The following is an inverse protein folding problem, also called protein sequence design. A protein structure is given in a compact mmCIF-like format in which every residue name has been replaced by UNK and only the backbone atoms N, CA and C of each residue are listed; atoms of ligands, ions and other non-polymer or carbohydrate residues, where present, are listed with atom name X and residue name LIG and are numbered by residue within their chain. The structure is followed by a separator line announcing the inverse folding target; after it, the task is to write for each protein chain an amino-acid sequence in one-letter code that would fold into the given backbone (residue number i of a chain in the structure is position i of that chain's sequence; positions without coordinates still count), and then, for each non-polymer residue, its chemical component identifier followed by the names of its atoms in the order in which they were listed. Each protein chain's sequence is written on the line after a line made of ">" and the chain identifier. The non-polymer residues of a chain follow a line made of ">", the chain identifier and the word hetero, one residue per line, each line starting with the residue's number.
data_IF_706410813886
#
_entry.id   IF_706410813886
#
_cell.length_a   1.000
_cell.length_b   1.000
_cell.length_c   1.000
_cell.angle_alpha   90.00
_cell.angle_beta   90.00
_cell.angle_gamma   90.00
#
_symmetry.space_group_name_H-M   'P 1'
#
loop_
_entity.id
_entity.type
_entity.pdbx_description
1 polymer ?
#
# COMPACT_ATOMS: atom_id res chain seq x y z
N UNK A 1 9.73 34.14 -4.56
CA UNK A 1 9.87 32.93 -3.84
C UNK A 1 10.18 33.72 -2.14
N UNK A 2 9.14 32.70 -1.47
CA UNK A 2 9.24 33.12 0.04
C UNK A 2 10.35 32.22 0.66
N UNK A 3 11.49 32.92 0.53
CA UNK A 3 12.34 31.57 1.30
C UNK A 3 11.87 31.81 3.18
N UNK A 4 11.04 30.53 2.98
CA UNK A 4 10.66 29.84 4.45
C UNK A 4 11.82 28.97 5.35
N UNK A 5 12.75 30.14 5.98
CA UNK A 5 13.92 29.50 6.60
C UNK A 5 13.78 29.37 8.09
N UNK A 6 12.60 29.40 8.43
CA UNK A 6 11.97 29.51 10.09
C UNK A 6 11.60 28.20 10.50
N UNK A 7 12.39 27.17 11.29
CA UNK A 7 11.56 25.98 11.84
C UNK A 7 10.68 26.03 12.53
N UNK A 8 9.47 27.01 12.52
CA UNK A 8 8.42 27.21 12.55
C UNK A 8 7.24 27.42 10.84
N UNK A 9 8.51 26.88 10.35
CA UNK A 9 7.00 26.89 9.00
C UNK A 9 6.14 25.95 9.08
N UNK A 10 4.64 26.28 8.58
CA UNK A 10 3.45 25.82 8.08
C UNK A 10 3.21 25.25 6.98
N UNK A 11 2.70 24.76 6.20
CA UNK A 11 2.30 23.95 5.28
C UNK A 11 0.78 24.51 5.04
N UNK A 12 0.82 25.00 3.47
CA UNK A 12 -0.73 25.27 2.89
C UNK A 12 -0.98 24.94 2.02
N UNK A 13 -1.92 23.74 2.18
CA UNK A 13 -2.64 23.10 1.36
C UNK A 13 -3.56 24.59 0.22
N UNK A 14 -2.97 25.27 -0.55
CA UNK A 14 -3.58 25.65 -1.22
C UNK A 14 -3.32 25.73 -3.01
N UNK A 15 -3.85 26.56 -4.01
CA UNK A 15 -3.60 26.01 -5.25
C UNK A 15 -3.52 25.33 -6.38
N UNK A 16 -2.68 25.13 -7.04
CA UNK A 16 -2.96 24.13 -8.03
C UNK A 16 -2.69 22.83 -7.68
N UNK A 17 -1.57 22.07 -6.69
CA UNK A 17 -2.24 21.08 -6.10
C UNK A 17 -2.87 20.72 -5.30
N UNK A 18 -4.03 21.43 -4.80
CA UNK A 18 -5.43 20.96 -3.85
C UNK A 18 -6.18 21.27 -5.59
N UNK A 19 -5.87 21.49 -6.52
CA UNK A 19 -6.96 21.90 -7.65
C UNK A 19 -6.99 20.42 -8.53
N UNK A 20 -5.58 20.48 -9.16
CA UNK A 20 -5.28 19.14 -9.39
C UNK A 20 -5.81 17.78 -8.71
N UNK A 21 -5.47 17.58 -7.09
CA UNK A 21 -5.87 16.38 -6.46
C UNK A 21 -7.80 16.43 -6.65
N UNK A 22 -8.31 17.45 -6.40
CA UNK A 22 -9.97 17.20 -6.81
C UNK A 22 -10.22 17.00 -8.66
N UNK A 23 -9.68 17.30 -9.39
CA UNK A 23 -10.26 17.18 -10.39
C UNK A 23 -9.76 15.69 -10.49
N UNK A 24 -8.45 15.37 -10.42
CA UNK A 24 -7.94 13.69 -10.25
C UNK A 24 -9.16 12.74 -9.58
N UNK A 25 -9.68 13.02 -8.59
CA UNK A 25 -10.94 12.34 -8.10
C UNK A 25 -12.07 12.72 -8.63
N UNK A 26 -12.46 13.61 -9.50
CA UNK A 26 -13.60 13.79 -9.96
C UNK A 26 -13.75 12.72 -11.70
N UNK A 27 -12.41 12.70 -11.84
CA UNK A 27 -11.78 11.40 -12.91
C UNK A 27 -12.24 10.04 -12.49
N UNK A 28 -11.67 9.93 -11.06
CA UNK A 28 -12.18 8.51 -10.81
C UNK A 28 -13.25 8.17 -10.32
N UNK A 29 -13.87 9.50 -9.59
CA UNK A 29 -15.73 9.10 -9.74
C UNK A 29 -16.52 8.66 -11.11
N UNK A 30 -15.72 9.54 -12.32
CA UNK A 30 -16.52 9.60 -13.64
C UNK A 30 -16.26 7.80 -14.21
N UNK A 31 -15.01 7.71 -13.62
CA UNK A 31 -14.49 5.88 -14.06
C UNK A 31 -15.07 4.99 -13.25
N UNK A 32 -15.76 4.92 -12.31
CA UNK A 32 -16.23 3.88 -11.42
C UNK A 32 -17.40 4.00 -11.86
N UNK A 33 -18.62 5.47 -11.98
CA UNK A 33 -19.43 5.43 -12.55
C UNK A 33 -19.80 4.77 -13.80
N UNK A 34 -19.02 5.15 -14.88
CA UNK A 34 -18.67 4.47 -16.24
C UNK A 34 -18.48 2.98 -16.23
N UNK A 35 -17.77 2.37 -15.10
CA UNK A 35 -17.97 1.11 -15.04
C UNK A 35 -19.14 0.06 -14.56
N UNK A 36 -19.58 0.97 -13.66
CA UNK A 36 -20.92 0.46 -12.94
C UNK A 36 -22.47 0.48 -13.97
N UNK A 37 -22.26 1.48 -14.63
CA UNK A 37 -23.20 1.51 -15.58
C UNK A 37 -23.17 0.80 -16.93
N UNK A 38 -21.91 0.78 -17.55
CA UNK A 38 -21.87 -0.07 -18.60
C UNK A 38 -21.90 -1.54 -18.45
N UNK A 39 -22.25 -2.06 -17.38
CA UNK A 39 -22.61 -3.53 -17.40
C UNK A 39 -21.74 -4.37 -18.26
N UNK A 40 -22.37 -5.86 -17.62
CA UNK A 40 -21.46 -6.55 -17.85
C UNK A 40 -20.34 -7.25 -17.27
N UNK A 41 -19.22 -6.65 -17.85
CA UNK A 41 -17.97 -7.31 -17.69
C UNK A 41 -17.36 -5.91 -17.16
N UNK A 42 -17.89 -4.64 -17.44
CA UNK A 42 -17.14 -3.43 -16.73
C UNK A 42 -17.46 -3.27 -15.25
N UNK A 43 -19.05 -4.38 -15.04
CA UNK A 43 -18.36 -4.01 -13.26
C UNK A 43 -17.70 -5.10 -12.41
N UNK A 44 -17.22 -6.27 -13.00
CA UNK A 44 -16.86 -6.82 -12.54
C UNK A 44 -15.19 -6.11 -12.30
N UNK A 45 -14.84 -5.57 -13.60
CA UNK A 45 -13.37 -4.60 -13.22
C UNK A 45 -13.17 -3.55 -12.66
N UNK A 46 -14.52 -2.83 -12.46
CA UNK A 46 -15.05 -2.22 -11.37
C UNK A 46 -14.21 -2.56 -9.83
N UNK A 47 -14.87 -3.53 -9.55
CA UNK A 47 -15.06 -4.11 -8.43
C UNK A 47 -13.69 -4.79 -8.31
N UNK A 48 -12.71 -4.75 -9.00
CA UNK A 48 -11.27 -5.45 -8.97
C UNK A 48 -10.51 -4.51 -8.94
N UNK A 49 -10.71 -3.43 -9.49
CA UNK A 49 -10.00 -2.08 -9.44
C UNK A 49 -10.08 -1.62 -8.38
N UNK A 50 -11.43 -0.99 -7.80
CA UNK A 50 -11.90 -0.48 -6.83
C UNK A 50 -10.95 -1.31 -5.47
N UNK A 51 -10.74 -2.46 -5.51
CA UNK A 51 -9.91 -3.43 -4.60
C UNK A 51 -8.78 -3.32 -4.46
N UNK A 52 -8.03 -3.33 -5.62
CA UNK A 52 -7.13 -2.98 -6.07
C UNK A 52 -6.20 -1.67 -5.45
N UNK A 53 -7.10 -0.72 -5.77
CA UNK A 53 -6.88 0.65 -4.89
C UNK A 53 -6.79 0.97 -3.78
N UNK A 54 -7.72 0.54 -3.06
CA UNK A 54 -8.22 0.38 -1.92
C UNK A 54 -7.35 -0.11 -0.53
N UNK A 55 -6.92 -1.33 -1.59
CA UNK A 55 -5.71 -2.05 -0.74
C UNK A 55 -4.86 -1.38 -0.72
N UNK A 56 -3.97 -0.84 -2.04
CA UNK A 56 -2.80 -0.32 -2.32
C UNK A 56 -2.78 1.08 -1.20
N UNK A 57 -3.93 1.69 -1.31
CA UNK A 57 -3.86 2.93 -0.46
C UNK A 57 -3.73 2.85 1.28
N UNK A 58 -4.35 1.77 1.51
CA UNK A 58 -4.18 1.42 2.97
C UNK A 58 -2.80 0.92 3.25
N UNK A 59 -2.48 -0.43 2.31
CA UNK A 59 -0.49 -0.46 2.15
C UNK A 59 0.11 0.54 2.48
N UNK A 60 0.27 1.71 1.76
CA UNK A 60 0.89 3.00 1.71
C UNK A 60 0.42 4.19 2.90
N UNK A 61 -0.57 4.11 3.42
CA UNK A 61 -0.72 4.09 5.13
C UNK A 61 -0.58 3.25 5.68
N UNK A 62 -0.43 2.09 5.99
CA UNK A 62 0.48 1.16 6.89
C UNK A 62 1.88 1.67 7.00
N UNK A 63 2.47 1.82 5.58
CA UNK A 63 4.22 2.14 5.45
C UNK A 63 4.43 3.29 6.34
N UNK A 64 3.75 4.42 6.43
CA UNK A 64 3.79 5.45 7.15
C UNK A 64 3.69 5.25 8.43
N UNK A 65 2.73 4.56 8.92
CA UNK A 65 3.40 4.43 10.17
C UNK A 65 3.99 3.15 10.77
N UNK A 66 4.37 2.10 9.89
CA UNK A 66 5.90 0.86 9.94
C UNK A 66 6.91 1.56 9.79
N UNK A 67 7.21 3.12 9.28
CA UNK A 67 8.09 3.68 9.07
C UNK A 67 8.56 4.45 10.27
N UNK A 68 7.29 5.23 10.77
CA UNK A 68 7.47 5.57 12.42
C UNK A 68 8.23 5.05 13.56
N UNK A 69 7.58 3.94 13.26
CA UNK A 69 7.59 2.42 13.94
C UNK A 69 8.74 2.24 14.15
N UNK A 70 9.74 1.64 13.11
CA UNK A 70 10.91 1.39 13.33
C UNK A 70 11.92 2.51 13.29
N UNK A 71 11.54 3.75 13.04
CA UNK A 71 12.68 4.78 13.49
C UNK A 71 12.63 5.34 14.55
N UNK A 72 11.88 5.19 15.10
CA UNK A 72 11.90 4.93 16.91
C UNK A 72 12.28 3.77 18.09
N UNK A 73 12.37 2.62 17.21
CA UNK A 73 11.99 1.81 17.91
C UNK A 73 13.91 1.04 17.38
N UNK A 74 14.68 1.80 16.05
CA UNK A 74 15.91 1.97 16.25
C UNK A 74 16.47 3.16 16.68
N UNK A 75 15.88 4.15 17.10
CA UNK A 75 16.63 5.04 17.59
C UNK A 75 17.32 6.36 16.60
N UNK A 76 16.49 6.36 15.33
CA UNK A 76 17.15 6.51 13.86
C UNK A 76 17.29 8.15 14.06
N UNK A 77 18.15 9.08 14.77
CA UNK A 77 18.12 10.68 14.53
C UNK A 77 17.78 11.26 13.50
N UNK A 78 18.01 10.25 12.45
CA UNK A 78 18.40 11.52 10.97
C UNK A 78 17.22 11.26 10.54
N UNK A 79 15.56 10.72 10.86
CA UNK A 79 14.69 11.12 10.77
C UNK A 79 13.80 11.85 10.77
N UNK A 80 14.20 12.89 12.24
CA UNK A 80 13.92 13.23 13.09
C UNK A 80 12.64 14.74 12.22
N UNK A 81 13.69 15.20 11.26
CA UNK A 81 13.05 16.09 10.77
C UNK A 81 12.38 16.17 9.49
N UNK A 82 12.06 14.60 9.18
CA UNK A 82 10.93 14.62 7.85
C UNK A 82 9.85 13.79 9.15
N UNK A 83 10.28 13.16 9.96
CA UNK A 83 9.21 12.89 10.47
C UNK A 83 7.36 12.68 10.20
N UNK A 84 7.15 14.14 10.02
CA UNK A 84 5.57 15.05 9.90
C UNK A 84 4.93 14.09 8.27
N UNK A 85 6.01 13.80 7.28
CA UNK A 85 5.64 13.08 6.45
C UNK A 85 4.85 11.97 6.38
N UNK A 86 5.35 10.83 7.08
CA UNK A 86 4.94 9.79 7.37
C UNK A 86 3.70 9.40 8.16
N UNK A 87 3.77 10.84 9.27
CA UNK A 87 2.71 10.78 10.22
C UNK A 87 1.38 11.47 9.58
N UNK A 88 1.87 12.52 8.35
CA UNK A 88 0.25 12.61 7.47
C UNK A 88 -0.03 11.12 7.13
N UNK A 89 0.63 10.07 6.70
CA UNK A 89 -0.25 8.89 6.24
C UNK A 89 -0.47 8.04 7.22
N UNK A 90 -0.24 7.74 8.27
CA UNK A 90 -0.74 7.24 9.43
C UNK A 90 -2.18 7.94 9.87
N UNK A 91 -2.42 9.31 10.07
CA UNK A 91 -3.46 10.00 9.76
C UNK A 91 -4.59 9.73 9.44
N UNK A 92 -3.73 9.45 7.54
CA UNK A 92 -5.16 9.38 6.42
C UNK A 92 -5.55 7.74 6.67
N UNK A 93 -4.87 7.34 7.41
CA UNK A 93 -5.41 5.48 7.27
C UNK A 93 -6.49 5.25 8.06
N UNK A 94 -7.17 6.09 8.89
CA UNK A 94 -8.70 5.06 9.14
C UNK A 94 -9.46 5.42 8.06
N UNK A 95 -9.48 6.38 7.62
CA UNK A 95 -9.84 7.03 6.36
C UNK A 95 -10.12 5.63 5.30
N UNK A 96 -8.69 5.34 4.77
CA UNK A 96 -8.33 4.31 3.77
C UNK A 96 -8.87 3.10 4.30
N UNK A 97 -8.89 2.81 5.41
CA UNK A 97 -9.26 1.30 6.22
C UNK A 97 -10.85 1.52 5.91
N UNK A 98 -11.48 2.40 6.55
CA UNK A 98 -12.91 2.34 6.30
C UNK A 98 -13.49 2.29 4.40
N UNK A 99 -12.47 2.75 3.59
CA UNK A 99 -12.82 2.81 2.23
C UNK A 99 -12.61 1.41 1.63
N UNK A 100 -11.53 0.50 2.19
CA UNK A 100 -11.15 -0.22 1.70
C UNK A 100 -12.67 -1.84 2.59
N UNK A 101 -12.71 -1.60 3.74
CA UNK A 101 -13.92 -2.45 3.93
C UNK A 101 -14.95 -2.05 3.59
N UNK A 102 -15.16 -0.97 2.82
CA UNK A 102 -16.76 -0.50 2.29
C UNK A 102 -16.61 -1.14 0.54
N UNK A 103 -15.32 -1.12 0.02
CA UNK A 103 -14.99 -1.63 -1.02
C UNK A 103 -15.33 -3.25 -1.01
N UNK A 104 -14.83 -4.03 -0.20
CA UNK A 104 -15.05 -5.43 -0.11
C UNK A 104 -15.97 -5.47 0.38
N UNK A 105 -17.31 -5.12 1.14
CA UNK A 105 -18.47 -4.83 1.58
C UNK A 105 -19.52 -5.05 0.31
N UNK A 106 -19.13 -3.94 -0.53
CA UNK A 106 -20.06 -3.72 -1.39
C UNK A 106 -19.60 -5.07 -2.92
N UNK A 107 -18.53 -5.56 -3.05
CA UNK A 107 -18.42 -6.71 -3.77
C UNK A 107 -18.41 -8.13 -3.17
N UNK A 108 -18.69 -8.37 -2.23
CA UNK A 108 -18.80 -9.52 -1.58
C UNK A 108 -20.31 -9.52 -1.29
N UNK A 109 -21.14 -8.66 -1.35
CA UNK A 109 -22.80 -8.53 -1.24
C UNK A 109 -22.98 -8.82 -2.38
N UNK A 110 -22.90 -7.79 -3.10
CA UNK A 110 -23.60 -7.76 -4.67
C UNK A 110 -22.98 -9.17 -5.14
N UNK A 111 -23.97 -10.09 -5.77
CA UNK A 111 -23.92 -10.88 -6.93
C UNK A 111 -23.97 -11.04 -8.12
N UNK A 112 -23.43 -11.46 -8.63
CA UNK A 112 -24.06 -11.87 -10.46
C UNK A 112 -23.78 -13.03 -10.68
N UNK A 113 -24.60 -13.54 -11.83
CA UNK A 113 -25.37 -14.65 -12.47
C UNK A 113 -23.94 -15.34 -12.93
N UNK A 114 -23.36 -16.54 -13.17
CA UNK A 114 -22.37 -16.69 -13.98
C UNK A 114 -22.84 -18.21 -14.01
N UNK A 115 -22.23 -18.66 -15.41
CA UNK A 115 -22.67 -20.06 -15.90
C UNK A 115 -21.99 -21.08 -16.00
N UNK A 116 -21.79 -21.67 -14.67
CA UNK A 116 -21.14 -22.54 -14.41
C UNK A 116 -21.05 -24.07 -14.83
N UNK A 117 -20.87 -25.29 -15.69
CA UNK A 117 -20.82 -26.22 -16.54
C UNK A 117 -22.27 -26.19 -16.88
N UNK A 118 -22.92 -25.39 -17.30
CA UNK A 118 -24.11 -25.41 -17.77
C UNK A 118 -25.23 -25.14 -16.69
N UNK A 119 -25.09 -24.49 -15.72
CA UNK A 119 -25.89 -24.16 -14.47
C UNK A 119 -25.73 -22.46 -14.51
N UNK A 120 -27.07 -22.05 -13.92
CA UNK A 120 -26.38 -20.53 -13.20
C UNK A 120 -26.38 -20.90 -11.88
N UNK A 121 -25.41 -19.84 -11.49
CA UNK A 121 -25.63 -19.68 -10.00
C UNK A 121 -24.88 -18.22 -9.95
N UNK A 122 -25.30 -17.88 -8.78
CA UNK A 122 -25.40 -16.42 -7.83
C UNK A 122 -24.06 -16.69 -7.13
N UNK A 123 -22.86 -15.89 -7.85
CA UNK A 123 -21.36 -15.49 -7.10
C UNK A 123 -21.16 -14.45 -6.91
N UNK A 124 -20.40 -13.96 -6.11
CA UNK A 124 -20.39 -12.65 -5.35
C UNK A 124 -19.21 -12.06 -6.11
N UNK A 125 -18.73 -10.77 -6.32
CA UNK A 125 -18.22 -10.00 -7.55
C UNK A 125 -16.93 -9.97 -6.99
N UNK A 126 -17.03 -10.32 -5.46
CA UNK A 126 -15.13 -10.25 -4.87
C UNK A 126 -15.27 -12.12 -4.02
N UNK A 127 -14.28 -12.67 -4.45
CA UNK A 127 -14.33 -13.66 -3.20
C UNK A 127 -14.72 -14.98 -3.46
N UNK A 128 -15.69 -15.04 -4.80
CA UNK A 128 -16.35 -16.10 -5.41
C UNK A 128 -15.72 -17.67 -4.77
N UNK A 129 -14.52 -17.07 -5.05
CA UNK A 129 -13.84 -18.82 -4.52
C UNK A 129 -13.73 -19.53 -3.65
N UNK A 130 -14.63 -18.37 -2.26
CA UNK A 130 -14.91 -19.42 -0.84
C UNK A 130 -15.70 -18.41 -0.35
N UNK A 131 -16.49 -17.44 -0.89
CA UNK A 131 -17.68 -16.89 -0.60
C UNK A 131 -18.99 -17.38 -1.21
N UNK A 132 -18.73 -18.06 -1.81
CA UNK A 132 -20.25 -18.67 -3.11
C UNK A 132 -21.29 -19.76 -1.71
N UNK A 133 -22.01 -19.63 -2.48
CA UNK A 133 -22.86 -20.47 -0.96
C UNK A 133 -22.88 -22.07 -1.32
N UNK A 134 -22.80 -23.10 -0.39
CA UNK A 134 -22.92 -24.35 -0.43
C UNK A 134 -21.18 -25.07 -0.68
N UNK A 135 -20.33 -24.38 -1.18
CA UNK A 135 -19.06 -24.52 -1.07
C UNK A 135 -18.41 -25.27 -0.07
N UNK A 136 -19.29 -25.02 1.58
CA UNK A 136 -18.52 -26.01 2.61
C UNK A 136 -19.73 -27.07 2.93
N UNK A 137 -20.69 -27.02 2.21
CA UNK A 137 -21.73 -28.13 2.58
C UNK A 137 -21.52 -29.83 1.91
N UNK A 138 -21.22 -30.61 2.01
CA UNK A 138 -21.04 -31.82 1.97
C UNK A 138 -22.40 -32.17 0.49
N UNK A 139 -23.28 -31.51 1.13
CA UNK A 139 -24.75 -32.30 0.55
C UNK A 139 -24.73 -31.09 -0.58
N UNK A 140 -24.14 -30.35 -1.03
CA UNK A 140 -24.67 -29.06 -2.05
C UNK A 140 -23.41 -29.74 -2.85
N UNK A 141 -23.94 -29.34 -4.07
CA UNK A 141 -23.49 -29.84 -5.46
C UNK A 141 -22.19 -29.22 -5.97
N UNK A 142 -21.59 -27.82 -5.05
CA UNK A 142 -20.92 -26.87 -5.44
C UNK A 142 -19.95 -27.22 -4.22
N UNK A 143 -19.89 -28.23 -3.59
CA UNK A 143 -19.20 -28.67 -2.74
C UNK A 143 -17.93 -28.66 -3.21
N UNK A 144 -16.72 -27.80 -2.24
CA UNK A 144 -15.30 -28.37 -2.69
C UNK A 144 -14.60 -28.48 -0.97
N UNK A 145 -13.70 -29.54 -1.08
CA UNK A 145 -13.23 -30.27 -0.07
C UNK A 145 -11.92 -29.12 0.44
N UNK A 146 -11.06 -29.10 -0.05
CA UNK A 146 -10.22 -27.79 -0.11
C UNK A 146 -10.87 -26.78 1.01
N UNK A 147 -11.44 -26.06 0.56
CA UNK A 147 -12.43 -24.40 1.00
C UNK A 147 -13.23 -25.42 1.70
N UNK A 148 -13.57 -26.32 2.29
CA UNK A 148 -13.94 -27.06 3.30
C UNK A 148 -13.37 -26.86 4.64
N UNK A 149 -11.78 -27.53 3.95
CA UNK A 149 -10.71 -27.30 5.35
C UNK A 149 -10.46 -26.44 5.57
N UNK A 150 -10.49 -25.31 4.46
CA UNK A 150 -10.02 -23.61 4.73
C UNK A 150 -11.01 -23.12 5.23
N UNK A 151 -12.71 -23.45 5.70
CA UNK A 151 -13.56 -22.78 6.27
C UNK A 151 -12.91 -22.25 7.46
N UNK A 152 -12.34 -23.04 8.76
CA UNK A 152 -12.13 -22.00 9.61
C UNK A 152 -11.21 -20.82 9.82
N UNK A 153 -10.57 -20.28 8.27
CA UNK A 153 -10.04 -18.97 8.30
C UNK A 153 -10.90 -18.30 7.30
N UNK A 154 -11.27 -18.72 6.10
CA UNK A 154 -12.34 -18.37 5.10
C UNK A 154 -13.74 -18.66 5.11
N UNK A 155 -13.71 -17.43 6.11
CA UNK A 155 -15.77 -17.32 6.26
C UNK A 155 -15.35 -15.92 6.52
N UNK A 156 -16.98 -15.46 6.43
CA UNK A 156 -17.18 -13.88 6.41
C UNK A 156 -16.88 -13.57 7.33
N UNK A 157 -17.63 -14.42 8.32
CA UNK A 157 -17.50 -13.55 10.36
C UNK A 157 -16.08 -13.47 10.21
N UNK A 158 -15.16 -14.59 10.35
CA UNK A 158 -13.86 -14.66 10.75
C UNK A 158 -12.81 -13.46 10.03
N UNK A 159 -13.48 -13.31 9.15
CA UNK A 159 -12.78 -12.46 7.76
C UNK A 159 -13.37 -10.84 7.81
N UNK A 160 -14.19 -10.19 8.51
CA UNK A 160 -14.58 -9.20 8.85
C UNK A 160 -13.67 -8.66 10.11
N UNK A 161 -13.95 -9.45 11.39
CA UNK A 161 -13.83 -9.94 12.75
C UNK A 161 -12.03 -9.27 12.34
N UNK A 162 -10.72 -9.99 11.60
CA UNK A 162 -9.54 -9.82 10.90
C UNK A 162 -9.90 -8.45 10.14
N UNK A 163 -10.33 -8.62 9.56
CA UNK A 163 -10.25 -6.51 8.91
C UNK A 163 -10.64 -4.98 9.78
N UNK A 164 -11.75 -5.69 10.85
CA UNK A 164 -11.91 -4.65 11.59
C UNK A 164 -10.63 -4.21 13.07
N UNK A 165 -10.34 -5.39 13.47
CA UNK A 165 -9.38 -5.44 14.55
C UNK A 165 -7.90 -5.40 14.11
N UNK A 166 -7.38 -5.40 12.96
CA UNK A 166 -6.15 -5.51 12.51
C UNK A 166 -6.43 -3.85 11.94
N UNK A 167 -7.14 -3.72 10.91
CA UNK A 167 -7.02 -2.44 10.74
C UNK A 167 -7.26 -1.17 11.41
N UNK A 168 -8.07 -1.15 12.25
CA UNK A 168 -8.09 -0.54 13.52
C UNK A 168 -7.05 -0.53 14.84
N UNK A 169 -6.29 -1.59 14.86
CA UNK A 169 -4.68 -1.67 15.46
C UNK A 169 -4.00 -0.87 15.23
N UNK A 170 -3.82 -1.21 13.89
CA UNK A 170 -2.76 0.11 12.75
C UNK A 170 -3.21 1.38 13.00
N UNK A 171 -4.00 1.44 12.67
CA UNK A 171 -5.43 2.93 12.70
C UNK A 171 -5.14 3.64 14.40
N UNK A 172 -5.33 2.83 14.89
CA UNK A 172 -4.74 3.20 16.45
C UNK A 172 -3.49 3.15 16.94
N UNK A 173 -2.26 2.56 16.41
CA UNK A 173 -1.12 2.79 16.68
C UNK A 173 -0.99 3.93 15.93
N UNK A 174 -1.14 3.90 14.74
CA UNK A 174 -0.41 5.08 13.89
C UNK A 174 -1.04 6.63 14.21
N UNK A 175 -2.15 7.01 14.71
CA UNK A 175 -2.71 8.38 15.29
C UNK A 175 -2.07 8.05 16.99
N UNK A 176 -1.52 7.28 17.87
CA UNK A 176 -1.17 6.84 19.06
C UNK A 176 0.65 7.38 18.80
N UNK A 177 0.91 7.25 17.75
CA UNK A 177 2.43 7.64 17.39
C UNK A 177 2.44 9.04 16.98
N UNK A 178 1.44 9.23 16.34
CA UNK A 178 1.43 10.77 15.77
C UNK A 178 1.23 11.67 16.69
N UNK A 179 -0.07 11.47 17.82
CA UNK A 179 -0.21 12.67 19.01
C UNK A 179 0.99 12.82 20.22
N UNK A 180 1.66 11.35 20.30
CA UNK A 180 2.57 11.32 21.18
C UNK A 180 3.77 12.49 20.64
N UNK A 181 4.13 12.12 19.58
CA UNK A 181 5.15 12.79 18.38
C UNK A 181 4.79 14.49 18.63
N UNK A 182 3.44 14.97 18.13
CA UNK A 182 2.77 16.06 18.21
C UNK A 182 2.77 16.52 20.05
N UNK A 183 2.76 15.70 20.97
CA UNK A 183 2.76 16.27 22.12
C UNK A 183 4.25 16.95 22.26
N UNK A 184 5.46 16.21 22.23
CA UNK A 184 6.50 16.65 22.14
C UNK A 184 7.12 17.87 22.03
N UNK A 185 6.21 18.21 20.66
CA UNK A 185 6.37 19.93 20.68
C UNK A 185 5.88 21.11 21.75
N UNK A 186 5.12 20.46 22.51
CA UNK A 186 4.40 21.32 23.26
C UNK A 186 5.48 21.50 24.67
N UNK A 187 5.47 20.24 25.33
CA UNK A 187 6.06 19.62 26.56
C UNK A 187 7.28 19.49 26.41
N UNK A 188 8.40 19.37 25.76
CA UNK A 188 9.48 18.55 25.52
C UNK A 188 9.80 17.69 26.65
N UNK A 189 11.19 17.28 26.30
CA UNK A 189 11.58 16.52 27.88
C UNK A 189 11.72 15.31 26.81
N UNK A 190 11.81 13.55 27.66
CA UNK A 190 12.12 12.36 27.02
C UNK A 190 10.39 11.80 27.28
N UNK A 191 10.04 12.13 28.31
CA UNK A 191 8.66 10.89 28.21
C UNK A 191 7.44 10.88 27.18
N UNK A 192 7.04 12.27 26.04
CA UNK A 192 6.60 11.71 25.13
C UNK A 192 7.52 11.02 24.36
N UNK A 193 8.93 11.22 23.83
CA UNK A 193 9.57 9.92 23.18
C UNK A 193 9.04 8.65 23.88
N UNK A 194 9.94 8.86 24.71
CA UNK A 194 9.45 6.98 26.00
C UNK A 194 8.43 6.38 25.40
N UNK A 195 7.29 7.42 25.53
CA UNK A 195 5.87 6.77 24.76
C UNK A 195 5.89 6.11 23.74
N UNK A 196 6.71 7.30 22.53
CA UNK A 196 6.70 6.41 21.35
C UNK A 196 7.38 5.17 20.54
N UNK A 197 8.61 5.13 21.47
CA UNK A 197 9.29 4.01 21.60
C UNK A 197 8.66 2.78 21.80
N UNK A 198 7.72 3.05 23.23
CA UNK A 198 7.38 1.51 23.67
C UNK A 198 6.04 1.41 22.69
N UNK A 199 5.33 2.32 22.02
CA UNK A 199 4.18 2.33 20.84
C UNK A 199 4.58 1.26 19.63
N UNK A 200 5.90 2.06 19.44
CA UNK A 200 6.88 1.60 18.55
C UNK A 200 7.04 0.09 18.15
N UNK A 201 7.70 0.02 19.55
CA UNK A 201 8.00 -1.36 19.83
C UNK A 201 6.70 -2.67 19.58
N UNK A 202 6.29 -2.08 20.54
CA UNK A 202 4.42 -2.59 20.58
C UNK A 202 3.84 -3.16 19.17
N UNK A 203 4.01 -1.90 18.40
CA UNK A 203 3.16 -2.16 16.91
C UNK A 203 4.18 -3.02 16.48
N UNK A 204 5.70 -3.16 15.91
CA UNK A 204 6.22 -3.55 15.53
C UNK A 204 5.97 -4.89 15.54
N UNK A 205 5.95 -5.66 16.96
CA UNK A 205 6.10 -7.39 17.06
C UNK A 205 4.22 -7.58 16.75
N UNK A 206 3.10 -6.73 17.19
CA UNK A 206 2.31 -6.99 16.82
C UNK A 206 1.89 -7.02 15.23
N UNK A 207 2.61 -5.93 14.42
CA UNK A 207 2.13 -6.02 12.70
C UNK A 207 3.14 -6.89 11.79
N UNK A 208 4.08 -7.28 12.80
CA UNK A 208 5.44 -8.26 12.49
C UNK A 208 4.44 -9.97 12.18
N UNK A 209 3.18 -10.23 13.13
CA UNK A 209 2.73 -11.48 12.99
C UNK A 209 1.35 -11.32 12.21
N UNK A 210 0.94 -10.11 12.42
CA UNK A 210 -0.51 -9.40 11.75
C UNK A 210 -0.51 -9.22 10.19
N UNK A 211 0.22 -8.76 10.04
CA UNK A 211 0.37 -7.93 8.28
C UNK A 211 0.79 -9.48 7.51
N UNK A 212 1.20 -10.47 7.57
CA UNK A 212 0.90 -11.70 6.45
C UNK A 212 -0.35 -12.39 6.60
N UNK A 213 -1.43 -12.21 7.29
CA UNK A 213 -2.55 -12.64 8.25
C UNK A 213 -3.47 -11.82 7.49
N UNK A 214 -3.29 -10.61 7.47
CA UNK A 214 -4.07 -9.79 6.96
C UNK A 214 -3.52 -9.77 5.34
N UNK A 215 -2.48 -10.04 4.25
CA UNK A 215 -2.46 -9.90 3.08
C UNK A 215 -2.89 -11.62 2.71
N UNK A 216 -2.89 -12.79 3.75
CA UNK A 216 -3.59 -13.53 3.45
C UNK A 216 -5.06 -13.71 2.97
N UNK A 217 -5.46 -13.03 3.74
CA UNK A 217 -7.25 -13.07 3.89
C UNK A 217 -7.88 -11.52 2.99
N UNK A 218 -6.76 -11.00 3.00
CA UNK A 218 -6.98 -9.67 1.62
C UNK A 218 -7.14 -10.25 0.02
N UNK A 219 -5.78 -10.30 -0.01
CA UNK A 219 -5.23 -10.87 -1.27
C UNK A 219 -5.11 -12.18 -1.79
N UNK A 220 -4.19 -12.90 -1.43
CA UNK A 220 -4.00 -14.15 -1.56
C UNK A 220 -5.28 -15.16 -1.63
N UNK A 221 -6.49 -14.96 -0.67
CA UNK A 221 -7.91 -15.41 -0.88
C UNK A 221 -8.65 -15.56 -1.44
N UNK A 222 -8.12 -14.72 -3.07
CA UNK A 222 -8.65 -14.49 -4.04
C UNK A 222 -8.71 -15.50 -5.08
N UNK A 223 -7.48 -16.47 -4.64
CA UNK A 223 -6.91 -17.46 -5.17
C UNK A 223 -7.22 -18.69 -4.62
N UNK A 224 -8.21 -18.87 -3.47
CA UNK A 224 -8.41 -19.54 -2.73
C UNK A 224 -7.86 -21.21 -2.59
N UNK A 225 -7.71 -21.71 -3.83
CA UNK A 225 -6.76 -23.20 -3.77
C UNK A 225 -5.66 -22.70 -3.69
N UNK A 226 -4.85 -21.77 -4.18
CA UNK A 226 -3.38 -21.56 -3.99
C UNK A 226 -3.20 -21.10 -2.17
N UNK A 227 -1.93 -21.05 -2.20
CA UNK A 227 -1.09 -20.39 -0.69
C UNK A 227 0.00 -20.70 -0.55
N UNK A 228 0.78 -19.32 -0.11
CA UNK A 228 2.20 -19.80 -0.05
C UNK A 228 2.55 -18.16 1.21
N UNK A 229 3.01 -18.95 2.34
CA UNK A 229 3.96 -17.88 2.87
C UNK A 229 4.80 -16.60 3.17
N UNK A 230 5.46 -16.96 1.91
CA UNK A 230 6.35 -16.03 1.83
C UNK A 230 5.55 -14.86 1.18
N UNK A 231 4.04 -15.34 0.20
CA UNK A 231 3.21 -13.95 0.07
C UNK A 231 2.74 -12.85 1.03
N UNK A 232 3.09 -13.26 2.17
CA UNK A 232 2.57 -12.23 3.31
C UNK A 232 3.83 -11.06 3.07
N UNK A 233 5.26 -11.54 3.16
CA UNK A 233 6.72 -11.12 3.31
C UNK A 233 6.55 -10.08 1.62
N UNK A 234 6.56 -10.82 0.67
CA UNK A 234 6.25 -9.53 -0.28
C UNK A 234 5.45 -8.90 -0.57
N UNK A 235 4.13 -8.94 -0.40
CA UNK A 235 3.13 -7.90 0.14
C UNK A 235 3.82 -6.90 1.12
N UNK A 236 4.67 -7.35 2.29
CA UNK A 236 5.13 -6.04 2.90
C UNK A 236 6.10 -5.90 2.78
N UNK A 237 7.13 -6.00 1.22
CA UNK A 237 7.93 -5.42 1.16
C UNK A 237 7.56 -4.53 -0.31
N UNK A 238 6.66 -4.45 -1.14
CA UNK A 238 5.78 -3.88 -1.82
C UNK A 238 5.19 -3.22 -1.29
N UNK A 239 4.31 -3.19 0.04
CA UNK A 239 4.19 -2.02 0.70
C UNK A 239 4.82 -1.08 1.05
N UNK A 240 5.86 -1.45 1.50
CA UNK A 240 6.93 -0.48 2.28
C UNK A 240 8.24 0.26 1.09
N UNK A 241 8.03 -0.79 -0.24
CA UNK A 241 9.06 0.39 -1.71
C UNK A 241 8.00 1.75 -1.74
N UNK A 242 6.93 1.22 -2.01
CA UNK A 242 5.58 2.01 -1.99
C UNK A 242 5.70 3.01 -1.31
N UNK A 243 5.98 3.11 -0.22
CA UNK A 243 5.72 4.02 1.05
C UNK A 243 6.85 5.02 1.29
N UNK A 244 7.76 4.37 0.89
CA UNK A 244 9.14 5.17 1.04
C UNK A 244 9.60 5.70 -0.32
N UNK A 245 9.18 5.17 -1.24
CA UNK A 245 9.11 6.03 -3.01
C UNK A 245 7.99 7.25 -2.59
N UNK A 246 6.45 7.24 -1.81
CA UNK A 246 5.89 8.16 -1.75
C UNK A 246 6.46 9.40 -0.84
N UNK A 247 6.84 8.55 0.28
CA UNK A 247 7.27 9.48 1.22
C UNK A 247 8.50 10.63 1.03
N UNK A 248 8.96 10.03 -0.09
CA UNK A 248 10.42 10.85 -1.02
C UNK A 248 9.72 11.70 -1.98
N UNK A 249 8.56 11.47 -2.62
CA UNK A 249 8.00 12.34 -3.59
C UNK A 249 7.33 13.51 -2.33
N UNK A 250 7.08 12.90 -1.37
CA UNK A 250 6.33 14.24 -1.16
C UNK A 250 7.24 15.07 -0.43
N UNK A 251 8.69 14.50 0.40
CA UNK A 251 9.70 15.39 0.07
C UNK A 251 10.06 16.20 -0.82
N UNK A 252 10.55 15.59 -1.99
CA UNK A 252 10.65 16.66 -3.09
C UNK A 252 9.84 17.79 -3.39
N UNK A 253 8.34 17.11 -3.40
CA UNK A 253 7.27 18.03 -3.49
C UNK A 253 7.48 19.03 -3.29
N UNK A 254 7.77 19.04 -1.59
CA UNK A 254 7.66 20.03 -0.95
C UNK A 254 8.65 20.95 -0.48
N UNK A 255 9.80 20.23 -1.05
CA UNK A 255 11.47 21.46 -1.12
C UNK A 255 11.16 22.13 -2.49
N UNK A 256 10.66 21.20 -3.69
CA UNK A 256 10.31 22.35 -5.19
C UNK A 256 8.99 23.47 -4.26
N UNK A 257 8.45 23.45 -3.90
CA UNK A 257 7.85 24.17 -2.73
C UNK A 257 8.41 25.37 -2.67
N UNK A 258 9.49 25.37 -1.97
CA UNK A 258 10.11 26.30 -1.12
C UNK A 258 10.10 25.55 0.51
N UNK A 259 9.25 24.80 0.72
CA UNK A 259 9.54 24.54 2.27
C UNK A 259 10.44 23.04 2.69
N UNK A 260 10.75 22.60 4.02
CA UNK A 260 11.60 22.01 4.41
C UNK A 260 12.98 22.10 3.76
N UNK A 261 13.53 23.63 4.00
CA UNK A 261 14.76 23.77 2.99
C UNK A 261 15.76 23.57 3.67
N UNK A 262 15.69 22.47 5.12
CA UNK A 262 16.57 22.49 6.50
C UNK A 262 16.99 21.02 5.97
N UNK A 263 15.93 19.80 4.99
CA UNK A 263 16.28 18.98 4.82
C UNK A 263 17.52 18.35 3.65
N UNK A 264 18.54 18.19 4.13
CA UNK A 264 19.90 17.91 3.41
C UNK A 264 19.98 16.54 1.99
N UNK A 265 20.61 16.87 1.26
CA UNK A 265 21.24 15.89 0.03
C UNK A 265 21.20 14.14 0.94
N UNK A 266 21.87 14.29 2.18
CA UNK A 266 22.11 13.59 3.05
C UNK A 266 20.29 12.31 3.21
N UNK A 267 19.41 13.39 3.89
CA UNK A 267 18.21 12.35 4.09
C UNK A 267 17.63 11.96 2.81
N UNK A 268 17.93 12.60 1.44
CA UNK A 268 17.67 12.25 0.60
C UNK A 268 18.18 10.31 0.28
N UNK A 269 19.28 10.42 0.46
CA UNK A 269 20.51 9.36 -0.04
C UNK A 269 19.88 8.13 1.30
N UNK A 270 19.27 8.95 2.38
CA UNK A 270 19.75 7.80 3.53
C UNK A 270 17.91 7.29 3.27
N UNK A 271 16.87 7.92 2.62
CA UNK A 271 15.65 7.48 1.79
C UNK A 271 15.75 5.95 0.68
N UNK A 272 16.90 6.53 0.14
CA UNK A 272 17.31 6.49 -1.54
C UNK A 272 17.96 4.96 -0.58
N UNK A 273 18.79 4.46 0.31
CA UNK A 273 19.16 3.32 0.50
C UNK A 273 18.30 2.36 1.16
N UNK A 274 17.20 3.01 2.02
CA UNK A 274 16.12 2.36 2.15
C UNK A 274 15.05 1.92 1.14
N UNK A 275 15.14 2.83 -0.15
CA UNK A 275 14.26 2.35 -1.61
C UNK A 275 14.75 1.24 -2.09
N UNK A 276 16.04 1.14 -2.56
CA UNK A 276 17.06 0.46 -2.85
C UNK A 276 17.23 -1.36 -2.02
N UNK A 277 17.72 -0.74 -0.87
CA UNK A 277 17.94 -2.09 -0.01
C UNK A 277 16.10 -3.05 0.26
N UNK A 278 15.32 -2.71 0.06
CA UNK A 278 14.15 -3.03 -0.07
C UNK A 278 13.42 -3.28 -1.27
N UNK A 279 14.19 -2.78 -2.34
CA UNK A 279 13.61 -3.53 -3.48
C UNK A 279 14.16 -4.73 -3.78
N UNK A 280 15.49 -4.90 -3.20
CA UNK A 280 16.57 -5.79 -2.97
C UNK A 280 15.94 -7.12 -2.40
N UNK A 281 15.28 -6.83 -1.71
CA UNK A 281 14.25 -8.11 -0.81
C UNK A 281 13.38 -8.24 -1.20
N UNK A 282 12.25 -7.17 -2.20
CA UNK A 282 10.98 -7.31 -2.76
C UNK A 282 11.30 -8.41 -3.56
N UNK A 283 12.92 -8.24 -4.52
CA UNK A 283 12.78 -9.37 -5.70
C UNK A 283 13.40 -10.43 -5.10
N UNK A 284 14.07 -10.61 -3.78
CA UNK A 284 14.52 -12.06 -3.81
C UNK A 284 13.37 -12.70 -3.21
N UNK A 285 12.59 -12.09 -2.47
CA UNK A 285 10.79 -12.78 -1.94
C UNK A 285 9.90 -12.83 -2.66
N UNK A 286 10.16 -12.15 -3.38
CA UNK A 286 9.39 -12.63 -5.11
C UNK A 286 9.68 -13.81 -6.22
N UNK A 287 11.54 -13.40 -6.46
CA UNK A 287 12.00 -14.82 -6.89
C UNK A 287 11.93 -16.02 -6.27
N UNK A 288 12.28 -15.97 -5.28
CA UNK A 288 12.50 -17.27 -3.77
C UNK A 288 10.75 -17.79 -4.32
N UNK A 289 10.06 -17.39 -3.94
CA UNK A 289 8.79 -17.85 -4.22
C UNK A 289 8.27 -18.37 -5.81
N UNK A 290 8.54 -17.85 -6.62
CA UNK A 290 8.35 -17.90 -8.22
C UNK A 290 9.38 -19.59 -8.17
N UNK A 291 10.45 -19.09 -7.44
CA UNK A 291 11.51 -20.59 -7.76
C UNK A 291 11.06 -21.74 -7.46
N UNK A 292 11.19 -21.13 -6.12
CA UNK A 292 10.26 -22.67 -5.22
C UNK A 292 9.23 -23.80 -6.31
N UNK A 293 8.23 -22.69 -6.59
CA UNK A 293 6.63 -23.22 -7.30
C UNK A 293 7.37 -23.62 -8.63
N UNK A 294 8.33 -22.91 -9.50
CA UNK A 294 9.00 -23.69 -10.55
C UNK A 294 9.92 -25.00 -10.20
N UNK A 295 10.70 -25.00 -9.51
CA UNK A 295 11.48 -25.97 -8.96
C UNK A 295 10.40 -27.38 -8.59
N UNK A 296 9.57 -27.41 -7.43
CA UNK A 296 8.40 -28.22 -7.32
C UNK A 296 7.88 -28.69 -8.22
N UNK A 297 7.64 -28.05 -8.98
CA UNK A 297 6.68 -27.87 -10.39
C UNK A 297 5.31 -28.91 -9.96
N UNK A 298 4.83 -28.83 -9.06
CA UNK A 298 3.38 -29.14 -7.93
C UNK A 298 2.11 -28.66 -8.75
N UNK A 299 1.69 -29.48 -9.75
CA UNK A 299 0.05 -28.68 -10.94
C UNK A 299 -0.34 -27.66 -9.97
N UNK A 300 -0.75 -27.61 -8.85
CA UNK A 300 -1.91 -27.71 -8.10
C UNK A 300 -1.09 -26.01 -7.40
N UNK A 301 0.20 -25.70 -7.12
CA UNK A 301 0.62 -24.70 -6.92
C UNK A 301 1.58 -23.85 -7.97
N UNK A 302 2.03 -24.49 -8.97
CA UNK A 302 2.25 -23.55 -10.19
C UNK A 302 1.04 -22.84 -10.95
N UNK A 303 -0.50 -23.44 -11.49
CA UNK A 303 -1.33 -22.41 -11.50
C UNK A 303 -1.15 -21.13 -11.06
N UNK A 304 -0.84 -20.57 -10.19
CA UNK A 304 -0.91 -19.36 -9.77
C UNK A 304 0.33 -18.51 -10.88
N UNK A 305 1.58 -19.04 -11.11
CA UNK A 305 2.35 -18.74 -11.76
C UNK A 305 2.12 -18.52 -13.23
N UNK A 306 1.56 -19.52 -13.71
CA UNK A 306 0.57 -19.72 -15.17
C UNK A 306 -0.18 -19.31 -15.40
N UNK A 307 -1.13 -18.10 -14.81
CA UNK A 307 -2.25 -17.68 -14.76
C UNK A 307 -1.37 -16.29 -15.21
N UNK A 308 -0.36 -16.02 -14.71
CA UNK A 308 0.61 -14.44 -14.65
C UNK A 308 1.82 -14.53 -16.17
N UNK A 309 1.97 -15.71 -16.45
CA UNK A 309 2.96 -15.72 -17.08
C UNK A 309 2.29 -15.86 -18.31
N UNK A 310 1.63 -16.34 -18.90
CA UNK A 310 0.48 -16.87 -19.90
C UNK A 310 0.11 -16.01 -20.66
N UNK A 311 -0.73 -15.86 -21.63
CA UNK A 311 -1.65 -14.82 -22.50
C UNK A 311 -1.59 -13.68 -22.04
N UNK A 312 -2.64 -13.11 -22.03
CA UNK A 312 -2.61 -11.12 -21.42
C UNK A 312 -1.71 -11.08 -20.68
N UNK A 313 -1.66 -11.80 -19.83
CA UNK A 313 -0.96 -10.97 -18.19
C UNK A 313 0.89 -10.96 -18.58
N UNK A 314 1.27 -11.82 -19.26
CA UNK A 314 2.92 -12.12 -19.51
C UNK A 314 3.66 -10.76 -20.00
N UNK A 315 3.14 -9.90 -20.94
CA UNK A 315 3.78 -8.71 -20.97
C UNK A 315 4.13 -7.70 -19.88
N UNK A 316 2.97 -7.50 -19.02
CA UNK A 316 2.97 -7.36 -17.58
C UNK A 316 3.58 -7.99 -16.64
N UNK A 317 3.72 -9.34 -16.41
CA UNK A 317 4.74 -10.01 -15.75
C UNK A 317 6.04 -9.21 -16.22
N UNK A 318 6.87 -9.67 -17.15
CA UNK A 318 8.01 -9.03 -17.25
C UNK A 318 8.45 -7.43 -16.80
N UNK A 319 7.43 -6.87 -17.11
CA UNK A 319 7.19 -5.21 -17.05
C UNK A 319 7.88 -4.97 -15.38
N UNK A 320 6.60 -5.68 -14.60
CA UNK A 320 6.92 -5.61 -13.11
C UNK A 320 8.18 -6.00 -12.70
N UNK A 321 9.03 -6.99 -13.30
CA UNK A 321 10.33 -7.42 -13.20
C UNK A 321 10.66 -6.28 -13.24
N UNK A 322 11.16 -5.80 -15.01
CA UNK A 322 11.80 -4.37 -15.02
C UNK A 322 11.54 -3.15 -14.34
N UNK A 323 10.48 -2.88 -13.95
CA UNK A 323 10.14 -1.87 -12.98
C UNK A 323 10.61 -1.80 -11.20
N UNK A 324 10.05 -2.88 -10.60
CA UNK A 324 10.59 -3.03 -9.53
C UNK A 324 11.98 -3.93 -9.15
N UNK A 325 12.80 -4.27 -10.27
CA UNK A 325 14.29 -5.39 -10.01
C UNK A 325 14.88 -4.31 -10.57
N UNK A 326 14.65 -4.48 -11.84
CA UNK A 326 16.12 -3.77 -12.80
C UNK A 326 16.07 -2.08 -12.81
N UNK A 327 14.96 -1.16 -12.50
CA UNK A 327 15.34 -0.26 -12.38
C UNK A 327 15.39 0.35 -11.17
N UNK A 328 15.11 -0.09 -9.93
CA UNK A 328 16.04 0.67 -8.68
C UNK A 328 17.47 -0.32 -8.73
N UNK A 329 17.51 -1.03 -8.99
CA UNK A 329 18.78 -1.72 -9.08
C UNK A 329 19.87 -0.49 -10.13
N UNK A 330 19.46 -0.44 -11.41
CA UNK A 330 20.44 0.17 -12.27
C UNK A 330 20.41 1.93 -11.97
N UNK A 331 19.22 2.39 -11.57
CA UNK A 331 19.04 4.03 -11.35
C UNK A 331 19.34 4.11 -9.66
N UNK A 332 19.81 3.64 -9.02
CA UNK A 332 19.94 3.59 -7.29
C UNK A 332 21.19 3.59 -6.68
N UNK A 333 22.39 2.52 -7.97
CA UNK A 333 23.37 1.13 -7.50
C UNK A 333 24.46 2.40 -6.93
N UNK A 334 24.54 3.39 -7.80
CA UNK A 334 25.67 4.41 -6.94
C UNK A 334 25.17 5.34 -5.95
N UNK A 335 26.16 5.97 -5.23
CA UNK A 335 26.19 7.08 -3.58
C UNK A 335 25.36 8.25 -4.81
N UNK A 336 26.19 9.11 -5.89
CA UNK A 336 25.56 9.74 -6.02
C UNK A 336 24.20 9.97 -7.28
N UNK A 337 24.08 8.81 -7.24
CA UNK A 337 22.54 7.92 -8.17
C UNK A 337 21.50 9.02 -6.77
N UNK A 338 21.69 8.33 -5.69
CA UNK A 338 20.51 8.79 -4.88
C UNK A 338 20.69 10.16 -3.89
N UNK A 339 21.99 10.98 -4.28
CA UNK A 339 21.93 12.47 -4.27
C UNK A 339 21.49 13.09 -5.46
N UNK A 340 20.85 13.02 -6.40
CA UNK A 340 20.17 13.64 -7.28
C UNK A 340 18.64 13.78 -7.48
N UNK A 341 18.20 14.48 -6.85
CA UNK A 341 16.73 15.00 -6.64
C UNK A 341 16.29 14.77 -7.98
N UNK A 342 15.82 15.10 -9.22
CA UNK A 342 15.09 14.36 -10.46
C UNK A 342 15.80 12.72 -10.97
N UNK A 343 16.89 12.31 -10.29
CA UNK A 343 16.64 11.45 -10.38
C UNK A 343 16.20 10.18 -9.62
N UNK A 344 16.00 10.59 -8.22
CA UNK A 344 15.43 10.32 -7.29
C UNK A 344 13.71 10.54 -7.38
N UNK A 345 13.16 11.59 -7.82
CA UNK A 345 11.49 11.66 -8.42
C UNK A 345 11.65 10.36 -9.08
N UNK A 346 12.17 10.66 -10.50
CA UNK A 346 11.67 9.43 -11.38
C UNK A 346 11.85 8.04 -11.00
N UNK A 347 12.92 8.07 -10.04
CA UNK A 347 13.04 6.54 -10.01
C UNK A 347 11.66 5.94 -9.17
N UNK A 348 11.51 6.99 -7.68
CA UNK A 348 10.02 6.50 -6.93
C UNK A 348 8.66 6.95 -8.12
N UNK A 349 8.47 7.48 -9.13
CA UNK A 349 7.50 7.26 -9.82
C UNK A 349 7.81 6.25 -10.59
N UNK A 350 8.40 5.71 -10.92
CA UNK A 350 8.37 4.00 -12.03
C UNK A 350 8.10 3.17 -10.76
N UNK A 351 8.99 3.26 -9.41
CA UNK A 351 8.42 2.34 -8.70
C UNK A 351 6.95 2.45 -7.88
N UNK A 352 6.28 3.41 -7.81
CA UNK A 352 4.79 3.38 -7.80
C UNK A 352 4.04 2.91 -8.05
N UNK A 353 4.38 2.81 -9.91
CA UNK A 353 3.57 2.59 -11.15
C UNK A 353 3.96 1.21 -10.91
N UNK A 354 5.09 0.29 -10.56
CA UNK A 354 5.46 -0.83 -10.56
C UNK A 354 4.85 -1.73 -9.35
N UNK A 355 5.15 -1.22 -8.42
CA UNK A 355 3.99 -1.71 -7.57
C UNK A 355 2.89 -1.46 -7.83
N UNK A 356 1.95 -0.72 -8.29
CA UNK A 356 0.74 -0.79 -8.57
C UNK A 356 0.37 -1.74 -9.23
N UNK A 357 1.63 -1.97 -10.54
CA UNK A 357 1.55 -3.20 -11.34
C UNK A 357 1.26 -4.50 -10.49
N UNK A 358 2.48 -4.77 -9.49
CA UNK A 358 2.12 -5.77 -9.16
C UNK A 358 1.32 -6.00 -8.14
N UNK A 359 0.69 -5.13 -7.61
CA UNK A 359 -0.87 -5.42 -6.85
C UNK A 359 -1.67 -5.89 -7.82
N UNK A 360 -1.74 -5.29 -9.08
CA UNK A 360 -2.66 -5.48 -10.27
C UNK A 360 -2.43 -7.11 -10.78
N UNK A 361 -1.09 -7.72 -10.78
CA UNK A 361 -1.15 -9.20 -11.52
C UNK A 361 -1.00 -9.67 -9.99
N UNK A 362 -1.11 -9.40 -8.41
CA UNK A 362 -1.39 -10.50 -7.54
C UNK A 362 -3.33 -10.44 -7.43
N UNK A 363 -3.94 -9.58 -8.08
CA UNK A 363 -5.71 -9.01 -7.90
C UNK A 363 -6.10 -9.55 -9.20
N UNK A 364 -5.76 -9.06 -10.02
CA UNK A 364 -6.64 -9.24 -11.31
C UNK A 364 -6.62 -11.12 -11.92
N UNK A 365 -5.74 -11.89 -12.12
CA UNK A 365 -5.78 -13.09 -12.20
C UNK A 365 -6.93 -14.03 -11.42
N UNK A 366 -6.99 -13.46 -10.16
CA UNK A 366 -7.62 -13.80 -9.45
C UNK A 366 -9.54 -13.29 -9.48
N UNK A 367 -9.82 -12.68 -9.94
CA UNK A 367 -10.84 -11.51 -9.92
C UNK A 367 -11.36 -11.63 -11.31
N UNK A 368 -10.83 -11.81 -12.28
CA UNK A 368 -11.53 -11.07 -13.83
C UNK A 368 -11.32 -12.62 -14.49
N UNK A 369 -10.41 -13.36 -14.46
CA UNK A 369 -10.53 -14.62 -15.42
C UNK A 369 -10.02 -14.66 -16.43
N UNK A 370 -10.97 -14.36 -17.66
CA UNK A 370 -10.69 -14.31 -18.67
C UNK A 370 -11.46 -13.06 -19.65
N UNK A 371 -12.00 -12.15 -18.49
CA UNK A 371 -12.31 -10.81 -18.35
C UNK A 371 -11.37 -9.76 -18.64
N UNK A 372 -9.60 -9.88 -19.10
CA UNK A 372 -9.16 -9.32 -19.21
C UNK A 372 -8.89 -7.82 -19.83
N UNK A 373 -8.65 -6.61 -19.32
CA UNK A 373 -8.24 -5.18 -20.11
C UNK A 373 -7.59 -4.31 -19.36
N UNK A 374 -6.92 -3.75 -20.55
CA UNK A 374 -6.24 -1.88 -19.54
C UNK A 374 -7.15 -1.18 -20.26
N UNK A 375 -7.99 -0.48 -19.60
CA UNK A 375 -8.57 0.86 -20.29
C UNK A 375 -9.28 1.94 -19.25
N UNK A 376 -10.57 2.38 -19.60
CA UNK A 376 -10.73 3.15 -18.16
C UNK A 376 -10.95 3.16 -17.00
N UNK A 377 -11.21 2.40 -16.77
CA UNK A 377 -11.29 1.83 -15.19
C UNK A 377 -9.99 1.72 -14.62
N UNK A 378 -9.15 1.00 -15.19
CA UNK A 378 -7.82 0.78 -14.71
C UNK A 378 -7.21 2.40 -14.26
N UNK A 379 -6.91 2.93 -15.27
CA UNK A 379 -6.33 4.11 -15.31
C UNK A 379 -7.55 5.49 -14.69
N UNK A 380 -8.48 5.52 -14.69
CA UNK A 380 -9.31 6.42 -14.04
C UNK A 380 -9.31 6.32 -12.49
N UNK A 381 -9.47 4.75 -12.09
CA UNK A 381 -10.25 4.60 -11.15
C UNK A 381 -8.38 4.82 -9.77
N UNK A 382 -7.12 4.88 -10.75
CA UNK A 382 -6.14 4.79 -10.42
C UNK A 382 -5.83 6.11 -10.09
N UNK A 383 -6.43 7.23 -11.24
CA UNK A 383 -6.04 8.67 -10.96
C UNK A 383 -6.48 9.02 -9.70
N UNK A 384 -7.98 8.92 -9.56
CA UNK A 384 -9.09 9.39 -8.33
C UNK A 384 -8.55 8.49 -7.42
N UNK A 385 -8.06 7.34 -7.07
CA UNK A 385 -7.59 7.41 -5.99
C UNK A 385 -5.99 8.14 -5.45
N UNK A 386 -4.92 8.34 -6.37
CA UNK A 386 -3.84 8.77 -6.10
C UNK A 386 -4.27 10.79 -6.28
N UNK A 387 -5.43 11.05 -6.65
CA UNK A 387 -5.78 12.50 -5.97
C UNK A 387 -6.35 12.32 -4.84
N UNK A 388 -7.12 11.65 -4.68
CA UNK A 388 -7.56 11.35 -2.95
C UNK A 388 -6.57 11.08 -2.01
N UNK A 389 -5.21 9.96 -2.35
CA UNK A 389 -4.13 10.23 -1.49
C UNK A 389 -3.21 11.69 -1.21
N UNK A 390 -3.25 12.45 -2.19
CA UNK A 390 -2.78 13.56 -2.21
C UNK A 390 -3.76 14.49 -1.63
N UNK A 391 -4.58 14.55 -1.87
CA UNK A 391 -5.51 15.40 -1.30
C UNK A 391 -5.97 14.94 0.26
N UNK A 392 -5.52 14.08 1.03
CA UNK A 392 -6.05 13.58 2.21
C UNK A 392 -4.75 14.20 2.83
N UNK A 393 -3.30 13.31 2.38
CA UNK A 393 -2.07 13.63 2.83
C UNK A 393 -1.99 14.77 3.19
N UNK A 394 -1.99 15.63 1.60
CA UNK A 394 -1.43 16.92 2.07
C UNK A 394 -2.34 18.06 3.00
N UNK A 395 -3.87 17.70 3.05
CA UNK A 395 -4.68 18.38 4.17
C UNK A 395 -4.08 18.01 5.52
N UNK A 396 -3.35 16.19 5.70
CA UNK A 396 -3.49 16.12 7.15
C UNK A 396 -2.03 16.91 7.23
N UNK A 397 -1.14 17.39 6.58
CA UNK A 397 0.14 18.24 6.59
C UNK A 397 -0.10 19.32 7.02
N UNK A 398 -1.22 19.98 6.45
CA UNK A 398 -1.52 21.58 6.86
C UNK A 398 -2.25 21.24 8.36
N UNK A 399 -2.36 20.21 8.51
CA UNK A 399 -3.11 20.54 9.82
C UNK A 399 -2.00 20.33 11.02
N UNK A 400 -0.70 20.08 10.89
CA UNK A 400 0.35 20.67 11.86
C UNK A 400 0.93 21.42 12.27
N UNK A 401 0.93 22.15 13.23
CA UNK A 401 2.00 23.39 13.41
C UNK A 401 2.94 23.53 13.04
N UNK A 402 3.56 22.24 12.94
CA UNK A 402 4.99 23.03 12.32
C UNK A 402 5.51 21.65 11.18
N UNK A 403 6.02 21.83 10.04
CA UNK A 403 6.91 20.67 9.48
C UNK A 403 7.40 19.99 10.10
N UNK A 404 8.24 20.19 11.11
CA UNK A 404 9.72 20.02 11.96
C UNK A 404 9.09 19.54 13.08
N UNK A 405 9.49 18.72 13.87
CA UNK A 405 8.97 18.74 15.27
C UNK A 405 10.36 19.19 15.78
N UNK A 406 9.54 20.17 17.04
CA UNK A 406 10.10 21.38 17.65
C UNK A 406 11.12 20.70 18.44
N UNK A 407 10.71 20.13 19.46
CA UNK A 407 11.70 19.51 20.80
C UNK A 407 11.57 17.60 20.40
N UNK A 408 11.95 17.13 19.61
CA UNK A 408 12.05 15.85 19.22
C UNK A 408 13.94 15.91 19.91
N UNK A 409 14.03 14.86 20.79
CA UNK A 409 15.52 14.66 21.29
C UNK A 409 16.41 14.88 20.07
N UNK A 410 16.46 14.47 19.33
CA UNK A 410 17.67 14.01 18.10
C UNK A 410 17.48 15.38 16.96
N UNK A 411 16.83 15.54 17.26
CA UNK A 411 16.34 17.23 15.75
C UNK A 411 17.57 17.92 15.30
N UNK A 412 18.32 18.17 16.39
CA UNK A 412 19.88 18.57 16.67
C UNK A 412 20.64 17.69 15.75
N UNK A 413 20.74 16.05 15.97
CA UNK A 413 21.49 15.54 15.10
C UNK A 413 20.52 15.37 13.80
N UNK A 414 19.44 15.16 13.54
CA UNK A 414 19.05 15.41 12.50
C UNK A 414 19.18 16.45 11.43
N UNK A 415 19.10 17.54 11.73
CA UNK A 415 19.89 18.95 11.01
C UNK A 415 20.90 18.81 10.82
N UNK A 416 22.32 18.26 11.19
CA UNK A 416 23.40 17.93 11.02
C UNK A 416 23.65 16.64 10.64
N UNK A 417 23.14 15.76 10.14
CA UNK A 417 23.19 14.72 9.31
C UNK A 417 24.02 14.81 7.69
N UNK A 418 25.01 14.26 8.22
CA UNK A 418 26.05 14.15 7.20
C UNK A 418 26.48 12.78 7.25
N UNK A 419 26.43 12.02 5.65
CA UNK A 419 26.77 10.66 5.36
C UNK A 419 28.12 10.59 4.61
#
# INVERSE_FOLDING_TARGET
>A
MKTHNSIDERFEFAGNAKTISLVFIVVGVIAMAFGFLAGGEHVQRAYSNLLLMSYYFVCVCIAGVFFCAYQYAAQAGWSASLIRIPQAFARVLPIASVILIVVISFGLFNQHEVIEHGKKEMVPYLYAHWATHGLTDINSENYDAIIAGKAPFLNIKFFYVMLVVLLGAYSYFGLALTKASVAEDTEGGMSNYDKSFKLACTFLVIFGFTFPIFAFGVIMSLEAHWFSTMFGWYNLAAMHVSGLALIELVMIFLQKKGYMQWLHVDHMHSIGKLIFGFSIFWTYVWFAQFFLTWYANIPEESVYFYKRWEDEYKPWFWLNIVMNFLAPLLLLMSRDAKRVMNRMMWTCIILIAGHWLDYYLMIMPGTLESHRGFGVEEIGIFLGFAGLFTFLVLNALSKFASLIPKKHPFLDESLHHHI
#
